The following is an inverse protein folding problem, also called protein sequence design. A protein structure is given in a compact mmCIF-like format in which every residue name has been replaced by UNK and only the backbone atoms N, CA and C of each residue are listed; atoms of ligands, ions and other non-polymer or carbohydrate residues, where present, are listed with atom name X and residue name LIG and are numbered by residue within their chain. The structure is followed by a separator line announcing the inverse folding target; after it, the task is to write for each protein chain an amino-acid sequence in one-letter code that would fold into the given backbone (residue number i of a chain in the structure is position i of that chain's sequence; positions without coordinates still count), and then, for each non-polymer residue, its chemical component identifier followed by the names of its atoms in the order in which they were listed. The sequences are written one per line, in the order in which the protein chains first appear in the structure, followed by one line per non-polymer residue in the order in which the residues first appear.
data_IF_439693184408
#
_entry.id   IF_439693184408
#
_cell.length_a   1.000
_cell.length_b   1.000
_cell.length_c   1.000
_cell.angle_alpha   90.00
_cell.angle_beta   90.00
_cell.angle_gamma   90.00
#
_symmetry.space_group_name_H-M   'P 1'
#
loop_
_entity.id
_entity.type
_entity.pdbx_description
1 polymer ?
#
# COMPACT_ATOMS: atom_id res chain seq x y z
N UNK A 1 -19.42 5.48 -26.47
CA UNK A 1 -18.99 5.85 -25.27
C UNK A 1 -20.21 5.39 -23.96
N UNK A 2 -21.13 6.34 -24.13
CA UNK A 2 -22.27 6.15 -23.26
C UNK A 2 -22.62 4.82 -22.96
N UNK A 3 -22.53 3.95 -23.87
CA UNK A 3 -22.84 2.65 -23.72
C UNK A 3 -21.94 1.42 -23.01
N UNK A 4 -20.59 1.85 -23.20
CA UNK A 4 -19.15 1.57 -22.31
C UNK A 4 -19.78 1.91 -20.91
N UNK A 5 -19.57 3.03 -20.49
CA UNK A 5 -19.41 4.01 -19.18
C UNK A 5 -20.72 2.98 -18.48
N UNK A 6 -21.89 2.98 -19.18
CA UNK A 6 -23.57 2.18 -18.41
C UNK A 6 -22.81 0.76 -18.09
N UNK A 7 -22.64 0.14 -19.17
CA UNK A 7 -22.10 -1.52 -18.62
C UNK A 7 -20.91 -1.62 -17.59
N UNK A 8 -20.09 -0.48 -17.69
CA UNK A 8 -18.60 -0.38 -16.77
C UNK A 8 -19.62 -0.25 -15.07
N UNK A 9 -20.70 0.73 -15.13
CA UNK A 9 -21.00 1.29 -13.65
C UNK A 9 -22.03 0.06 -13.28
N UNK A 10 -22.70 -1.25 -14.21
CA UNK A 10 -23.09 -1.97 -13.78
C UNK A 10 -22.41 -3.14 -13.34
N UNK A 11 -20.86 -3.43 -13.93
CA UNK A 11 -20.25 -4.87 -13.38
C UNK A 11 -19.71 -3.94 -12.22
N UNK A 12 -19.39 -2.62 -11.69
CA UNK A 12 -18.98 -2.27 -10.75
C UNK A 12 -19.86 -2.36 -9.67
N UNK A 13 -21.19 -2.07 -9.85
CA UNK A 13 -22.14 -2.46 -9.00
C UNK A 13 -22.42 -3.56 -8.58
N UNK A 14 -22.48 -4.31 -9.84
CA UNK A 14 -22.43 -5.85 -9.20
C UNK A 14 -21.24 -6.64 -8.00
N UNK A 15 -19.98 -6.27 -8.38
CA UNK A 15 -19.16 -6.35 -7.39
C UNK A 15 -19.63 -6.01 -6.18
N UNK A 16 -19.87 -4.69 -6.12
CA UNK A 16 -20.16 -4.03 -4.93
C UNK A 16 -21.18 -5.14 -4.32
N UNK A 17 -22.27 -5.06 -5.08
CA UNK A 17 -23.18 -5.71 -4.04
C UNK A 17 -22.84 -7.48 -3.81
N UNK A 18 -21.99 -8.26 -4.62
CA UNK A 18 -21.58 -9.39 -4.46
C UNK A 18 -20.36 -9.59 -3.36
N UNK A 19 -19.88 -8.26 -3.35
CA UNK A 19 -18.50 -8.26 -1.98
C UNK A 19 -18.83 -7.45 -1.26
N UNK A 20 -19.50 -6.74 -0.51
CA UNK A 20 -19.74 -6.02 0.07
C UNK A 20 -18.70 -5.51 1.00
N UNK A 21 -18.42 -4.11 0.79
CA UNK A 21 -17.36 -3.56 1.82
C UNK A 21 -17.98 -2.72 2.80
N UNK A 22 -17.64 -2.44 4.11
CA UNK A 22 -18.51 -1.51 4.96
C UNK A 22 -16.50 -0.71 5.73
N UNK A 23 -16.71 0.36 5.58
CA UNK A 23 -16.10 0.90 6.12
C UNK A 23 -16.87 1.78 7.43
N UNK A 24 -16.18 2.16 8.35
CA UNK A 24 -16.44 2.21 9.73
C UNK A 24 -15.25 3.39 10.22
N UNK A 25 -16.09 3.66 11.69
CA UNK A 25 -15.04 4.60 12.52
C UNK A 25 -14.17 3.89 12.88
N UNK A 26 -12.95 4.22 13.06
CA UNK A 26 -12.01 3.65 14.53
C UNK A 26 -11.10 4.59 15.33
N UNK A 27 -11.53 4.81 16.15
CA UNK A 27 -11.32 5.59 17.17
C UNK A 27 -9.48 4.63 17.62
N UNK A 28 -8.53 5.43 17.42
CA UNK A 28 -7.52 5.05 17.57
C UNK A 28 -6.98 4.96 19.33
N UNK A 29 -6.26 3.76 19.57
CA UNK A 29 -5.69 4.11 21.24
C UNK A 29 -4.49 4.70 21.58
N UNK A 30 -4.78 5.73 22.58
CA UNK A 30 -4.18 7.09 22.98
C UNK A 30 -2.87 6.83 22.78
N UNK A 31 -2.15 5.78 22.33
CA UNK A 31 -1.02 5.29 22.26
C UNK A 31 -0.31 3.69 21.95
N UNK A 32 0.11 3.41 21.15
CA UNK A 32 0.38 1.42 20.90
C UNK A 32 -0.30 1.97 19.23
N UNK A 33 -0.64 3.29 18.61
CA UNK A 33 -1.04 2.50 17.20
C UNK A 33 0.46 3.47 16.56
N UNK A 34 0.81 2.29 15.31
CA UNK A 34 1.67 2.81 14.53
C UNK A 34 1.08 2.76 13.22
N UNK A 35 2.05 3.98 12.26
CA UNK A 35 1.12 4.46 11.26
C UNK A 35 2.11 3.23 10.10
N UNK A 36 1.89 2.69 8.85
CA UNK A 36 2.23 2.07 8.27
C UNK A 36 2.08 3.05 6.67
N UNK A 37 2.93 3.08 5.43
CA UNK A 37 3.24 4.05 4.42
C UNK A 37 3.63 2.67 3.67
N UNK A 38 2.93 2.52 2.49
CA UNK A 38 3.30 1.59 1.65
C UNK A 38 3.61 2.14 0.80
N UNK A 39 4.65 1.92 -0.31
CA UNK A 39 5.09 2.40 -1.15
C UNK A 39 4.50 3.80 -2.01
N UNK A 40 4.18 4.73 -1.58
CA UNK A 40 4.17 6.36 -1.87
C UNK A 40 5.77 6.41 -2.22
N UNK A 41 6.02 5.83 -3.41
CA UNK A 41 7.06 6.51 -4.18
C UNK A 41 6.72 6.76 -5.73
N UNK A 42 7.63 7.83 -6.13
CA UNK A 42 7.80 8.40 -7.52
C UNK A 42 7.00 7.60 -8.28
N UNK A 43 7.74 6.70 -8.52
CA UNK A 43 7.69 5.00 -9.97
C UNK A 43 6.02 4.12 -9.47
N UNK A 44 5.11 4.94 -8.52
CA UNK A 44 3.79 4.58 -8.68
C UNK A 44 2.74 5.66 -8.63
N UNK A 45 3.28 6.63 -8.06
CA UNK A 45 2.33 7.80 -7.41
C UNK A 45 2.94 9.02 -8.11
N UNK A 46 3.92 9.41 -9.04
CA UNK A 46 4.15 10.97 -9.65
C UNK A 46 4.15 10.57 -11.14
N UNK A 47 3.57 11.34 -11.33
CA UNK A 47 2.81 11.50 -13.02
C UNK A 47 4.06 11.55 -13.62
N UNK A 48 3.83 10.36 -14.80
CA UNK A 48 5.29 10.17 -16.04
C UNK A 48 6.47 9.70 -15.17
N UNK A 49 6.84 9.33 -13.96
CA UNK A 49 7.74 8.56 -13.20
C UNK A 49 7.75 7.13 -13.40
N UNK A 50 8.02 6.77 -14.69
CA UNK A 50 8.02 4.81 -14.65
C UNK A 50 7.17 4.52 -15.22
N UNK A 51 6.53 3.38 -15.43
CA UNK A 51 5.80 2.31 -16.44
C UNK A 51 4.75 2.07 -15.48
N UNK A 52 4.83 2.35 -14.35
CA UNK A 52 3.98 1.94 -13.88
C UNK A 52 3.22 3.35 -12.56
N UNK A 53 3.49 4.52 -12.95
CA UNK A 53 3.14 5.27 -11.99
C UNK A 53 2.20 6.17 -13.34
N UNK A 54 1.24 6.58 -12.73
CA UNK A 54 0.20 7.29 -13.55
C UNK A 54 0.83 8.02 -14.79
N UNK A 55 0.11 8.09 -15.79
CA UNK A 55 0.31 8.92 -17.17
C UNK A 55 -0.30 10.06 -17.17
N UNK A 56 -0.94 10.38 -16.11
CA UNK A 56 -1.94 11.66 -16.28
C UNK A 56 -2.47 11.84 -15.04
N UNK A 57 -2.26 12.77 -14.40
CA UNK A 57 -3.24 13.11 -13.19
C UNK A 57 -4.31 11.93 -12.53
N UNK A 58 -4.38 11.22 -11.64
CA UNK A 58 -5.38 10.71 -11.05
C UNK A 58 -5.78 11.15 -9.47
N UNK A 59 -6.82 11.51 -9.59
CA UNK A 59 -7.78 11.59 -8.28
C UNK A 59 -7.63 10.95 -7.17
N UNK A 60 -7.81 9.39 -7.11
CA UNK A 60 -7.11 8.40 -6.57
C UNK A 60 -6.10 8.94 -5.47
N UNK A 61 -4.90 8.95 -6.36
CA UNK A 61 -3.33 8.58 -5.80
C UNK A 61 -3.33 10.16 -5.00
N UNK A 62 -4.04 10.94 -5.50
CA UNK A 62 -3.65 12.49 -5.47
C UNK A 62 -4.18 12.28 -3.98
N UNK A 63 -5.40 12.18 -4.00
CA UNK A 63 -6.30 12.18 -2.46
C UNK A 63 -5.47 11.20 -1.48
N UNK A 64 -5.15 10.22 -2.07
CA UNK A 64 -4.22 9.07 -1.01
C UNK A 64 -2.99 9.98 -0.35
N UNK A 65 -2.08 10.55 -1.39
CA UNK A 65 -1.12 11.44 -1.06
C UNK A 65 -1.30 11.86 0.03
N UNK A 66 -2.84 13.26 0.17
CA UNK A 66 -2.85 13.93 1.01
C UNK A 66 -3.21 13.82 2.06
N UNK A 67 -3.85 12.78 2.01
CA UNK A 67 -4.53 12.11 3.55
C UNK A 67 -3.19 11.57 3.75
N UNK A 68 -2.10 10.69 3.15
CA UNK A 68 -1.17 10.05 4.31
C UNK A 68 -0.35 11.39 4.30
N UNK A 69 0.17 12.69 4.18
CA UNK A 69 0.58 13.55 4.33
C UNK A 69 0.40 13.46 5.63
N UNK A 70 -1.36 14.18 5.57
CA UNK A 70 -2.20 14.60 6.83
C UNK A 70 -1.78 13.80 8.02
N UNK A 71 -2.54 12.54 7.92
CA UNK A 71 -1.92 11.34 8.89
C UNK A 71 -0.49 11.60 9.14
N UNK A 72 0.84 11.59 8.88
CA UNK A 72 2.09 11.20 8.61
C UNK A 72 1.98 12.72 9.93
N UNK A 73 1.92 13.87 9.59
CA UNK A 73 2.08 14.96 10.14
C UNK A 73 1.14 14.74 11.73
N UNK A 74 0.01 14.01 11.81
CA UNK A 74 -0.54 14.13 13.09
C UNK A 74 -0.10 13.02 14.12
N UNK A 75 1.00 12.08 13.33
CA UNK A 75 1.69 10.56 14.07
C UNK A 75 2.90 11.35 14.10
N UNK A 76 3.50 12.41 13.62
CA UNK A 76 5.08 12.90 13.99
C UNK A 76 4.77 13.93 15.05
N UNK A 77 3.89 14.48 14.82
CA UNK A 77 3.21 15.52 16.05
C UNK A 77 2.96 15.53 17.28
N UNK A 78 2.66 13.60 17.22
CA UNK A 78 2.44 13.11 18.48
C UNK A 78 3.58 12.08 19.21
N UNK A 79 4.38 12.24 18.14
CA UNK A 79 6.19 11.34 18.43
C UNK A 79 5.30 10.22 18.53
N UNK A 80 4.43 9.17 17.66
CA UNK A 80 4.24 7.77 17.29
C UNK A 80 4.73 7.61 15.95
N UNK A 81 5.25 5.94 16.11
CA UNK A 81 6.15 5.19 15.31
C UNK A 81 5.37 5.46 13.37
N UNK A 82 6.23 6.01 12.80
CA UNK A 82 5.69 5.79 11.59
C UNK A 82 6.71 4.47 10.67
N UNK A 83 6.01 3.69 10.18
CA UNK A 83 7.38 2.72 9.22
C UNK A 83 6.68 2.62 7.87
N UNK A 84 8.08 2.87 6.68
CA UNK A 84 7.10 3.61 5.72
C UNK A 84 8.05 2.47 4.43
N UNK A 85 7.21 1.67 3.40
CA UNK A 85 7.87 0.68 2.86
C UNK A 85 8.23 1.66 1.52
N UNK A 86 10.08 1.34 0.65
CA UNK A 86 10.16 1.99 -0.59
C UNK A 86 10.72 0.55 -1.36
N UNK A 87 9.48 0.36 -2.47
CA UNK A 87 9.97 -0.56 -3.40
C UNK A 87 10.84 0.08 -4.23
N UNK A 88 11.89 -0.92 -4.14
CA UNK A 88 13.15 -0.65 -4.95
C UNK A 88 13.88 -1.85 -5.36
N UNK A 89 14.55 -1.69 -6.94
CA UNK A 89 14.55 -2.36 -7.51
C UNK A 89 15.76 -2.54 -8.02
N UNK A 90 16.78 -3.61 -8.32
CA UNK A 90 17.93 -3.90 -8.90
C UNK A 90 17.88 -4.44 -9.81
N UNK A 91 17.77 -4.19 -11.16
CA UNK A 91 17.66 -4.30 -12.82
C UNK A 91 17.88 -5.87 -12.65
N UNK A 92 18.65 -6.31 -12.14
CA UNK A 92 19.13 -8.23 -12.23
C UNK A 92 18.43 -8.66 -11.59
N UNK A 93 16.78 -8.10 -11.13
CA UNK A 93 16.13 -8.87 -10.11
C UNK A 93 14.76 -8.50 -10.44
N UNK A 94 13.90 -8.94 -12.00
CA UNK A 94 13.07 -8.77 -12.32
C UNK A 94 11.44 -9.18 -11.29
N UNK A 95 10.77 -8.34 -11.74
CA UNK A 95 9.49 -8.79 -10.78
C UNK A 95 8.05 -9.32 -11.64
N UNK A 96 8.02 -10.10 -12.06
CA UNK A 96 7.07 -10.41 -13.05
C UNK A 96 6.10 -11.10 -12.60
N UNK A 97 4.74 -10.32 -13.00
CA UNK A 97 4.38 -9.68 -14.48
C UNK A 97 4.82 -8.26 -14.67
N UNK A 98 5.13 -7.40 -13.73
CA UNK A 98 5.56 -6.20 -13.82
C UNK A 98 6.71 -5.65 -15.16
N UNK A 99 6.82 -4.32 -15.55
CA UNK A 99 7.92 -4.60 -16.22
C UNK A 99 9.15 -4.03 -15.37
N UNK A 100 10.14 -3.53 -16.19
CA UNK A 100 11.07 -3.34 -14.80
C UNK A 100 10.58 -1.27 -13.95
N UNK A 101 10.83 -1.38 -12.66
CA UNK A 101 10.07 -0.78 -11.51
C UNK A 101 11.11 0.27 -10.76
N UNK A 102 10.78 1.24 -10.25
CA UNK A 102 11.51 1.77 -8.96
C UNK A 102 12.50 1.20 -8.94
N UNK A 103 13.31 1.47 -9.93
CA UNK A 103 14.87 0.70 -10.06
C UNK A 103 15.89 2.03 -9.72
N UNK A 104 16.95 1.51 -8.64
CA UNK A 104 17.77 2.00 -7.98
C UNK A 104 18.71 2.96 -9.15
N UNK A 105 18.70 4.18 -8.82
CA UNK A 105 19.69 5.42 -9.39
C UNK A 105 18.37 5.95 -10.70
N UNK A 106 17.57 5.70 -10.85
CA UNK A 106 16.44 6.43 -11.48
C UNK A 106 15.66 7.69 -10.86
N UNK A 107 16.06 7.34 -9.51
CA UNK A 107 14.75 8.35 -8.44
C UNK A 107 13.30 8.21 -8.66
N UNK A 108 12.79 6.91 -9.46
CA UNK A 108 11.34 6.02 -9.44
C UNK A 108 11.52 5.92 -7.66
N UNK A 109 12.21 5.24 -7.13
CA UNK A 109 12.61 4.53 -5.54
C UNK A 109 12.29 5.70 -4.26
N UNK A 110 12.26 7.02 -5.23
CA UNK A 110 12.66 7.78 -3.63
C UNK A 110 10.68 8.66 -3.69
N UNK A 111 10.42 8.76 -2.44
CA UNK A 111 8.91 9.41 -1.83
C UNK A 111 8.55 10.26 -2.83
N UNK A 112 7.21 10.49 -3.06
CA UNK A 112 6.73 11.47 -3.67
C UNK A 112 7.24 12.29 -3.07
N UNK A 113 7.07 14.09 -3.54
CA UNK A 113 7.74 15.32 -3.08
C UNK A 113 6.67 15.85 -1.71
N UNK A 114 5.67 15.35 -1.86
CA UNK A 114 4.53 15.97 -0.51
C UNK A 114 5.52 15.27 0.10
N UNK A 115 5.58 13.51 0.58
CA UNK A 115 6.13 12.56 1.33
C UNK A 115 7.69 12.72 2.02
N UNK A 116 8.48 13.67 1.13
CA UNK A 116 9.84 13.51 0.92
C UNK A 116 10.25 14.18 2.65
N UNK A 117 9.77 15.23 3.31
CA UNK A 117 10.39 15.05 4.74
C UNK A 117 9.85 14.06 5.80
N UNK A 118 9.72 13.07 5.23
CA UNK A 118 9.72 11.81 5.91
C UNK A 118 11.33 11.00 6.25
N UNK A 119 11.97 11.79 5.27
CA UNK A 119 13.14 10.56 5.23
C UNK A 119 14.39 11.49 6.29
N UNK A 120 13.99 12.41 7.20
CA UNK A 120 14.71 13.64 8.07
C UNK A 120 13.51 13.26 9.46
N UNK A 121 12.30 12.58 9.28
CA UNK A 121 11.35 12.70 10.79
C UNK A 121 12.03 11.70 11.86
N UNK A 122 12.35 11.64 12.84
CA UNK A 122 12.92 10.66 13.64
C UNK A 122 11.96 9.81 14.12
N UNK A 123 10.42 9.56 13.80
CA UNK A 123 9.35 9.37 13.98
C UNK A 123 9.17 8.31 12.74
N UNK A 124 10.21 8.41 12.25
CA UNK A 124 9.76 7.67 10.70
C UNK A 124 11.04 6.60 10.61
N UNK A 125 10.65 5.30 10.25
CA UNK A 125 11.58 4.45 10.17
C UNK A 125 11.37 3.64 8.41
N UNK A 126 12.33 4.08 7.90
CA UNK A 126 12.33 3.90 6.33
C UNK A 126 12.93 2.28 6.26
N UNK A 127 12.21 1.65 5.14
CA UNK A 127 12.83 0.09 4.91
C UNK A 127 12.36 -0.28 3.49
N UNK A 128 13.19 -0.08 2.52
CA UNK A 128 13.07 -0.57 1.44
C UNK A 128 13.20 -2.14 0.87
N UNK A 129 12.18 -2.48 0.31
CA UNK A 129 12.30 -3.84 -0.33
C UNK A 129 12.01 -3.58 -2.00
N UNK A 130 12.49 -5.26 -2.32
CA UNK A 130 12.69 -5.46 -3.83
C UNK A 130 11.70 -6.88 -4.38
N UNK A 131 10.65 -6.72 -3.83
CA UNK A 131 9.72 -7.25 -3.76
C UNK A 131 8.41 -6.68 -3.69
N UNK A 132 7.07 -7.20 -4.00
CA UNK A 132 5.85 -6.61 -3.28
C UNK A 132 5.10 -6.63 -2.19
N UNK A 133 5.93 -7.70 -1.54
CA UNK A 133 5.29 -8.18 0.14
C UNK A 133 6.04 -7.47 1.15
N UNK A 134 5.66 -6.38 1.66
CA UNK A 134 6.11 -5.79 2.58
C UNK A 134 7.01 -6.62 3.41
N UNK A 135 6.20 -7.33 4.32
CA UNK A 135 6.61 -8.30 5.17
C UNK A 135 7.75 -9.23 4.87
N UNK A 136 7.70 -9.41 3.99
CA UNK A 136 9.10 -10.64 3.10
C UNK A 136 9.80 -9.74 3.14
N UNK A 137 9.88 -8.61 2.67
CA UNK A 137 10.59 -7.82 2.33
C UNK A 137 11.37 -6.74 3.12
N UNK A 138 10.68 -6.72 4.44
CA UNK A 138 11.19 -6.37 5.83
C UNK A 138 12.38 -7.51 6.67
N UNK A 139 12.53 -8.65 5.90
CA UNK A 139 12.80 -9.94 6.21
C UNK A 139 14.62 -9.43 5.76
N UNK A 140 15.52 -9.13 6.79
CA UNK A 140 17.21 -9.39 6.42
C UNK A 140 18.16 -10.66 5.88
N UNK A 141 18.45 -10.57 4.58
CA UNK A 141 19.05 -11.73 4.11
C UNK A 141 20.62 -11.59 4.39
N UNK A 142 20.78 -12.54 5.19
CA UNK A 142 22.54 -12.64 5.40
C UNK A 142 23.01 -13.38 3.83
N UNK A 143 24.50 -13.58 4.16
CA UNK A 143 25.26 -14.38 2.71
C UNK A 143 24.29 -15.43 2.62
N UNK A 144 24.20 -16.20 0.93
CA UNK A 144 23.74 -17.10 1.05
C UNK A 144 22.24 -16.99 1.00
N UNK A 145 21.21 -15.83 1.06
CA UNK A 145 19.67 -15.83 1.14
C UNK A 145 18.94 -16.50 2.42
N UNK A 146 19.66 -16.31 3.36
CA UNK A 146 19.17 -17.11 4.72
C UNK A 146 18.67 -15.78 5.46
N UNK A 147 17.17 -16.10 5.70
CA UNK A 147 16.46 -15.32 6.55
C UNK A 147 17.14 -15.02 7.67
N UNK A 148 17.09 -13.75 8.56
CA UNK A 148 17.40 -13.20 9.52
C UNK A 148 16.47 -12.15 10.14
N UNK A 149 16.68 -11.58 10.97
CA UNK A 149 15.38 -10.68 11.51
C UNK A 149 14.48 -10.17 10.70
N UNK A 150 13.43 -9.90 11.29
CA UNK A 150 12.35 -8.83 10.57
C UNK A 150 12.33 -7.83 10.86
N UNK A 151 12.73 -6.81 10.45
CA UNK A 151 12.59 -5.14 10.82
C UNK A 151 11.22 -4.73 11.06
N UNK A 152 10.22 -5.20 10.57
CA UNK A 152 8.80 -5.14 10.68
C UNK A 152 8.35 -5.67 12.16
N UNK A 153 8.40 -6.91 12.58
CA UNK A 153 8.02 -7.23 13.48
C UNK A 153 9.21 -6.84 14.79
N UNK A 154 10.33 -6.23 14.14
CA UNK A 154 10.82 -5.36 15.38
C UNK A 154 10.74 -4.12 15.77
N UNK A 155 10.02 -3.50 14.71
CA UNK A 155 9.39 -2.20 15.32
C UNK A 155 8.27 -2.41 15.73
N UNK A 156 7.48 -3.48 15.22
CA UNK A 156 5.82 -3.22 16.14
C UNK A 156 6.37 -3.94 17.70
N UNK A 157 7.12 -4.71 17.42
CA UNK A 157 7.67 -5.37 18.97
C UNK A 157 7.43 -4.26 19.95
N UNK A 158 9.08 -3.44 19.56
CA UNK A 158 9.86 -2.45 19.84
C UNK A 158 8.85 -1.35 20.69
N UNK A 159 7.90 -1.05 19.39
CA UNK A 159 7.04 0.46 20.16
C UNK A 159 6.02 -0.48 20.67
N UNK A 160 5.71 -1.33 20.99
CA UNK A 160 4.34 -2.55 21.47
C UNK A 160 3.26 -2.08 20.87
N UNK A 161 3.39 -2.25 19.88
CA UNK A 161 1.88 -1.70 18.87
C UNK A 161 1.02 -2.69 19.31
N UNK A 162 -0.87 -2.36 19.36
CA UNK A 162 -1.63 -2.71 19.97
C UNK A 162 -2.76 -2.47 18.50
N UNK A 163 -2.09 -1.48 17.76
CA UNK A 163 -2.72 -0.83 15.96
C UNK A 163 -1.68 -0.95 15.05
N UNK A 164 -2.01 -1.10 14.02
CA UNK A 164 -1.42 -0.59 12.67
C UNK A 164 -2.56 0.27 12.12
N UNK A 165 -2.19 0.97 11.53
CA UNK A 165 -2.94 1.80 10.50
C UNK A 165 -2.29 1.74 8.83
N UNK A 166 -2.77 1.37 8.33
CA UNK A 166 -2.12 1.06 7.07
C UNK A 166 -2.42 2.20 5.92
N UNK A 167 -1.87 2.49 5.25
CA UNK A 167 -2.03 3.36 3.75
C UNK A 167 -1.01 3.11 2.80
N UNK A 168 -1.20 3.67 1.66
CA UNK A 168 -0.53 3.39 0.09
C UNK A 168 -0.98 2.82 -0.95
N UNK A 169 0.14 2.56 -1.52
CA UNK A 169 -0.33 2.01 -2.91
C UNK A 169 0.73 0.90 -3.31
N UNK A 170 -0.39 -0.39 -4.13
CA UNK A 170 -1.06 -0.52 -4.46
C UNK A 170 -2.28 -1.16 -3.49
N UNK A 171 -3.74 -0.72 -3.46
CA UNK A 171 -4.45 -1.26 -2.37
C UNK A 171 -5.14 -2.85 -2.34
N UNK A 172 -5.03 -3.30 -3.70
CA UNK A 172 -4.85 -4.59 -4.52
C UNK A 172 -3.97 -5.53 -4.70
N UNK A 173 -2.61 -4.73 -4.15
CA UNK A 173 -0.89 -5.73 -4.50
C UNK A 173 -0.43 -5.56 -3.15
N UNK A 174 0.53 -4.43 -3.28
CA UNK A 174 1.30 -4.57 -2.00
C UNK A 174 0.35 -4.30 -0.82
N UNK A 175 -0.25 -3.14 -1.08
CA UNK A 175 -0.81 -2.81 0.72
C UNK A 175 -2.21 -3.82 1.14
N UNK A 176 -2.46 -5.03 0.15
CA UNK A 176 -3.47 -5.96 0.33
C UNK A 176 -2.40 -7.31 0.49
N UNK A 177 -1.62 -7.29 0.00
CA UNK A 177 -0.13 -8.46 0.72
C UNK A 177 0.42 -7.92 1.93
N UNK A 178 0.95 -7.13 2.19
CA UNK A 178 1.27 -6.68 3.66
C UNK A 178 0.18 -7.08 4.60
N UNK A 179 -1.30 -6.48 4.55
CA UNK A 179 -2.48 -6.86 5.41
C UNK A 179 -2.47 -8.32 5.96
N UNK A 180 -2.86 -8.40 4.66
CA UNK A 180 -3.00 -10.43 4.68
C UNK A 180 -1.83 -11.14 5.10
N UNK A 181 -0.90 -10.91 5.45
CA UNK A 181 0.66 -11.01 5.59
C UNK A 181 0.82 -10.95 7.19
N UNK A 182 0.77 -9.94 7.84
CA UNK A 182 0.40 -9.21 9.03
C UNK A 182 0.31 -9.37 9.57
N UNK A 183 -1.51 -10.03 8.88
CA UNK A 183 -2.78 -10.14 9.67
C UNK A 183 -2.41 -11.84 10.28
N UNK A 184 -2.03 -12.28 9.12
CA UNK A 184 -1.39 -13.89 9.63
C UNK A 184 0.01 -13.69 10.46
N UNK A 185 1.15 -13.68 10.46
CA UNK A 185 1.89 -13.19 11.45
C UNK A 185 1.55 -12.83 13.05
N UNK A 186 0.44 -11.76 12.79
CA UNK A 186 0.01 -11.64 14.14
C UNK A 186 -0.22 -12.84 14.98
N UNK A 187 -1.69 -13.09 13.93
CA UNK A 187 -2.13 -15.02 14.36
C UNK A 187 -1.38 -15.40 14.69
N UNK A 188 -0.16 -15.47 14.46
CA UNK A 188 1.26 -16.62 14.48
C UNK A 188 2.02 -16.63 15.79
N UNK A 189 1.62 -15.32 16.47
CA UNK A 189 2.18 -15.06 17.70
C UNK A 189 3.67 -14.19 17.46
N UNK A 190 3.50 -13.60 16.12
CA UNK A 190 5.30 -13.12 16.18
C UNK A 190 5.08 -11.46 16.05
N UNK A 191 3.81 -10.80 16.84
CA UNK A 191 3.91 -9.77 17.21
C UNK A 191 2.90 -9.98 18.47
N UNK A 192 3.33 -10.46 19.71
CA UNK A 192 1.82 -10.34 20.39
C UNK A 192 1.27 -9.45 20.83
N UNK A 193 1.33 -8.13 21.12
CA UNK A 193 0.76 -7.11 21.77
C UNK A 193 -0.24 -6.44 20.03
N UNK A 194 0.20 -6.85 19.06
CA UNK A 194 -0.86 -6.27 17.70
C UNK A 194 -2.47 -7.06 17.90
N UNK A 195 -2.66 -6.39 17.81
CA UNK A 195 -4.77 -6.61 18.07
C UNK A 195 -5.50 -6.62 16.76
N UNK A 196 -5.34 -4.87 16.49
CA UNK A 196 -5.84 -4.69 15.23
C UNK A 196 -5.06 -4.46 14.10
N UNK A 197 -5.38 -4.99 12.88
CA UNK A 197 -4.98 -3.88 11.58
C UNK A 197 -5.67 -3.72 11.23
N UNK A 198 -5.57 -2.00 10.64
CA UNK A 198 -6.62 -1.02 10.29
C UNK A 198 -6.08 -0.74 8.72
N UNK A 199 -7.07 -0.61 7.75
CA UNK A 199 -6.84 0.02 6.73
C UNK A 199 -7.23 1.46 6.21
N UNK A 200 -7.21 2.65 6.22
CA UNK A 200 -7.73 3.27 5.88
C UNK A 200 -8.21 4.15 4.52
N UNK A 201 -9.12 4.08 4.07
CA UNK A 201 -9.49 3.57 2.60
C UNK A 201 -9.02 4.98 1.41
N UNK A 202 -9.37 5.95 2.28
CA UNK A 202 -8.65 7.46 2.17
C UNK A 202 -7.05 7.93 1.61
N UNK A 203 -6.59 7.12 2.79
CA UNK A 203 -4.73 7.46 1.99
C UNK A 203 -4.54 5.68 1.10
N UNK A 204 -5.33 5.04 0.13
CA UNK A 204 -5.44 3.81 -0.43
C UNK A 204 -5.64 4.08 -1.95
N UNK A 205 -4.73 4.11 -2.47
CA UNK A 205 -4.92 3.97 -4.31
C UNK A 205 -4.26 2.79 -4.50
N UNK A 206 -4.80 2.98 -6.13
CA UNK A 206 -4.43 1.62 -7.17
C UNK A 206 -4.10 2.07 -8.87
N UNK A 207 -3.46 2.04 -9.04
CA UNK A 207 -3.14 2.44 -10.62
C UNK A 207 -4.90 1.80 -11.58
N UNK A 208 -4.77 2.44 -12.78
CA UNK A 208 -5.59 2.29 -13.73
C UNK A 208 -5.39 2.15 -14.99
N UNK A 209 -5.26 0.72 -15.44
CA UNK A 209 -4.94 0.30 -16.80
C UNK A 209 -6.75 -0.58 -17.21
N UNK A 210 -7.27 0.37 -17.90
CA UNK A 210 -8.34 -0.29 -18.56
C UNK A 210 -7.86 -1.33 -19.68
N UNK A 211 -8.90 -2.03 -19.89
CA UNK A 211 -8.67 -2.78 -20.71
C UNK A 211 -8.31 -2.33 -22.29
N UNK A 212 -9.05 -1.53 -22.59
CA UNK A 212 -8.79 -0.94 -23.78
C UNK A 212 -7.37 -0.16 -23.59
N UNK A 213 -6.67 0.47 -22.82
CA UNK A 213 -5.59 0.68 -22.81
C UNK A 213 -4.06 -0.45 -22.74
N UNK A 214 -4.67 -1.56 -22.12
CA UNK A 214 -3.96 -2.76 -22.31
C UNK A 214 -4.17 -3.00 -23.65
N UNK A 215 -4.76 -3.32 -24.29
CA UNK A 215 -4.84 -3.62 -25.67
C UNK A 215 -4.23 -2.86 -27.02
N UNK A 216 -4.13 -1.36 -26.34
CA UNK A 216 -3.54 0.14 -27.11
C UNK A 216 -2.08 -0.21 -26.68
N UNK A 217 -1.52 -0.71 -25.62
CA UNK A 217 -0.62 -0.68 -25.31
C UNK A 217 0.71 -2.29 -25.44
N UNK A 218 -0.91 -3.22 -26.64
CA UNK A 218 0.02 -4.44 -27.00
C UNK A 218 -0.13 -5.47 -26.27
N UNK A 219 -0.73 -5.39 -24.76
CA UNK A 219 -0.35 -6.12 -23.04
C UNK A 219 -1.32 -7.27 -23.51
N UNK A 220 -1.33 -8.38 -22.58
CA UNK A 220 -2.15 -9.74 -22.73
C UNK A 220 -3.31 -8.80 -22.08
N UNK A 221 -4.68 -9.68 -22.36
CA UNK A 221 -6.03 -8.91 -21.60
C UNK A 221 -5.71 -9.19 -19.88
N UNK A 222 -4.70 -10.13 -19.76
CA UNK A 222 -5.08 -9.98 -18.44
C UNK A 222 -3.80 -9.18 -17.69
N UNK A 223 -3.44 -8.42 -18.51
CA UNK A 223 -2.51 -6.70 -17.84
C UNK A 223 -3.82 -5.95 -17.32
N UNK A 224 -5.14 -6.04 -18.09
CA UNK A 224 -6.09 -5.23 -17.18
C UNK A 224 -6.34 -4.73 -15.78
N UNK A 225 -6.89 -3.59 -15.40
CA UNK A 225 -6.33 -3.51 -14.24
C UNK A 225 -7.23 -2.22 -13.91
N UNK A 226 -8.99 -2.24 -14.08
CA UNK A 226 -9.57 -1.21 -13.74
C UNK A 226 -9.56 -0.51 -12.40
N UNK A 227 -9.02 0.62 -12.39
CA UNK A 227 -8.97 1.45 -10.48
C UNK A 227 -9.70 0.57 -9.80
N UNK A 228 -11.14 1.35 -10.23
CA UNK A 228 -11.98 0.98 -8.91
C UNK A 228 -12.60 -0.68 -8.53
N UNK A 229 -12.94 -1.37 -9.45
CA UNK A 229 -12.95 -3.08 -9.28
C UNK A 229 -12.05 -3.32 -8.53
N UNK A 230 -10.79 -2.87 -8.90
CA UNK A 230 -9.28 -3.71 -8.25
C UNK A 230 -9.45 -3.18 -7.14
N UNK A 231 -9.33 -1.85 -6.92
CA UNK A 231 -9.51 -1.13 -5.14
C UNK A 231 -10.53 -1.57 -4.40
N UNK A 232 -11.84 -1.65 -4.65
CA UNK A 232 -12.92 -2.60 -3.71
C UNK A 232 -12.47 -4.05 -4.06
N UNK A 233 -11.93 -4.64 -5.05
CA UNK A 233 -11.76 -6.07 -4.38
C UNK A 233 -10.57 -6.34 -3.25
N UNK A 234 -9.33 -5.70 -3.38
CA UNK A 234 -8.20 -5.66 -2.63
C UNK A 234 -9.07 -5.41 -0.75
N UNK A 235 -9.91 -3.91 -0.91
CA UNK A 235 -10.59 -4.04 0.51
C UNK A 235 -10.52 -5.09 0.92
N UNK A 236 -12.06 -5.41 0.22
CA UNK A 236 -12.99 -6.46 0.56
C UNK A 236 -12.20 -7.49 0.82
N UNK A 237 -10.88 -8.13 -0.14
CA UNK A 237 -10.24 -8.97 0.47
C UNK A 237 -9.46 -8.87 2.09
N UNK A 238 -9.20 -7.99 2.22
CA UNK A 238 -8.44 -7.43 3.37
C UNK A 238 -9.25 -7.66 4.68
N UNK A 239 -11.23 -6.99 4.18
CA UNK A 239 -11.63 -7.01 5.26
C UNK A 239 -12.77 -8.33 5.54
N UNK A 240 -12.35 -9.24 4.86
CA UNK A 240 -12.51 -10.50 4.69
C UNK A 240 -11.63 -11.36 5.62
N UNK A 241 -10.73 -11.17 5.91
CA UNK A 241 -9.52 -12.16 6.37
C UNK A 241 -9.35 -11.51 8.23
N UNK A 242 -10.67 -10.18 8.37
CA UNK A 242 -10.22 -9.64 9.47
C UNK A 242 -9.25 -7.97 9.81
N UNK A 243 -8.84 -7.65 8.58
CA UNK A 243 -8.64 -6.15 8.89
C UNK A 243 -9.85 -5.40 8.96
N UNK A 244 -9.49 -4.64 9.80
CA UNK A 244 -10.89 -2.84 9.69
C UNK A 244 -10.81 -2.30 8.83
N UNK A 245 -11.81 -1.75 7.89
CA UNK A 245 -11.67 -0.90 7.44
C UNK A 245 -11.74 0.44 7.92
N UNK A 246 -11.78 1.75 7.42
CA UNK A 246 -12.20 3.10 8.20
C UNK A 246 -11.69 4.02 7.09
N UNK A 247 -12.78 4.71 6.67
CA UNK A 247 -12.71 6.27 6.17
C UNK A 247 -12.81 7.16 7.33
N UNK A 248 -12.31 7.17 8.40
CA UNK A 248 -12.63 7.85 9.58
C UNK A 248 -11.58 7.82 10.54
N UNK A 249 -10.78 8.10 11.34
CA UNK A 249 -9.93 7.88 12.18
C UNK A 249 -9.92 9.18 13.28
N UNK A 250 -10.32 8.54 14.82
CA UNK A 250 -10.57 9.82 15.70
C UNK A 250 -9.37 9.68 16.61
#
# INVERSE_FOLDING_TARGET
MLDLMTRSDEALDTIRRTFPVALGDYAMPAGGTGLVIIDEVKGFAAVGCGPLAPAAPNAQVERMIAETDRLARRFAGAGWPICVSLDRHDPDRPEPPYPPHCLVGTGHDELVSELAWLESEPSATLIAKDCINFFIGATELGAAGKAGRNRLVDWVNGNRLVSVVTVGICTDVCVMDFVLTLLSARNHGMMPTLKDVVVYEPGCATYDLPAEVAEELGLPETAAHPQEPAHHMGLYMMASRGARLTDTLR
#
